data_IF_293719098496
#
_entry.id   IF_293719098496
#
_cell.length_a   1.000
_cell.length_b   1.000
_cell.length_c   1.000
_cell.angle_alpha   90.00
_cell.angle_beta   90.00
_cell.angle_gamma   90.00
#
_symmetry.space_group_name_H-M   'P 1'
#
loop_
_entity.id
_entity.type
_entity.pdbx_description
1 polymer ?
#
# COMPACT_ATOMS: atom_id res chain seq x y z
N UNK A 1 -17.52 -3.74 -9.70
CA UNK A 1 -16.55 -3.91 -9.40
C UNK A 1 -15.51 -2.95 -8.46
N UNK A 2 -14.62 -3.24 -7.46
CA UNK A 2 -13.93 -2.53 -6.82
C UNK A 2 -12.67 -1.84 -7.65
N UNK A 3 -12.23 -0.47 -7.55
CA UNK A 3 -11.28 -0.27 -8.42
C UNK A 3 -10.22 -0.40 -8.07
N UNK A 4 -9.27 -0.72 -8.69
CA UNK A 4 -7.71 -1.20 -8.26
C UNK A 4 -7.03 -0.02 -6.72
N UNK A 5 -7.17 1.46 -7.09
CA UNK A 5 -6.50 2.44 -6.59
C UNK A 5 -7.45 2.63 -5.44
N UNK A 6 -8.76 2.23 -5.15
CA UNK A 6 -9.67 1.99 -4.23
C UNK A 6 -9.49 0.92 -3.16
N UNK A 7 -9.02 -0.16 -3.60
CA UNK A 7 -8.16 -1.42 -2.95
C UNK A 7 -7.09 -1.14 -2.40
N UNK A 8 -6.04 -0.67 -3.22
CA UNK A 8 -4.96 -0.80 -2.42
C UNK A 8 -4.45 0.45 -1.73
N UNK A 9 -5.76 1.73 -1.80
CA UNK A 9 -5.55 2.36 -0.45
C UNK A 9 -6.28 2.04 0.77
N UNK A 10 -7.13 1.23 0.31
CA UNK A 10 -7.67 0.91 1.94
C UNK A 10 -6.43 -0.16 2.37
N UNK A 11 -6.20 -1.03 1.10
CA UNK A 11 -5.22 -2.18 2.28
C UNK A 11 -3.76 -1.58 2.86
N UNK A 12 -3.20 -0.85 2.14
CA UNK A 12 -2.52 0.29 2.60
C UNK A 12 -2.89 0.84 4.13
N UNK A 13 -4.04 1.18 4.27
CA UNK A 13 -4.19 2.30 5.58
C UNK A 13 -4.19 0.79 6.82
N UNK A 14 -4.86 -0.41 6.04
CA UNK A 14 -5.00 -1.55 6.67
C UNK A 14 -3.81 -1.85 7.78
N UNK A 15 -2.60 -2.15 6.53
CA UNK A 15 -1.12 -2.23 6.87
C UNK A 15 -0.59 -1.58 7.11
N UNK A 16 -0.83 -0.22 7.43
CA UNK A 16 0.06 0.83 8.04
C UNK A 16 -0.67 0.64 9.57
N UNK A 17 -1.71 0.57 9.78
CA UNK A 17 -2.47 0.47 11.29
C UNK A 17 -1.81 -0.78 11.93
N UNK A 18 -1.71 -1.73 11.01
CA UNK A 18 -0.81 -3.08 11.90
C UNK A 18 0.09 -2.72 12.23
N UNK A 19 0.96 -1.86 11.05
CA UNK A 19 2.26 -1.65 11.66
C UNK A 19 2.52 -0.70 12.48
N UNK A 20 1.78 -0.08 12.88
CA UNK A 20 1.66 0.95 13.80
C UNK A 20 2.39 2.39 13.08
N UNK A 21 2.13 2.52 12.05
CA UNK A 21 2.36 3.33 11.52
C UNK A 21 1.96 4.70 11.17
N UNK A 22 1.25 5.33 11.83
CA UNK A 22 0.10 6.67 11.42
C UNK A 22 0.30 7.60 10.40
N UNK A 23 1.82 7.94 9.81
CA UNK A 23 1.45 8.80 8.39
C UNK A 23 2.13 8.64 7.41
N UNK A 24 1.53 9.62 6.28
CA UNK A 24 2.75 9.44 4.99
C UNK A 24 4.22 9.45 5.17
N UNK A 25 4.66 10.63 6.16
CA UNK A 25 5.45 10.68 6.12
C UNK A 25 6.50 9.84 7.41
N UNK A 26 6.17 8.73 8.15
CA UNK A 26 6.28 7.91 8.37
C UNK A 26 6.73 6.61 7.54
N UNK A 27 5.64 6.10 6.90
CA UNK A 27 5.83 5.28 5.77
C UNK A 27 6.75 5.40 4.86
N UNK A 28 7.08 7.04 4.71
CA UNK A 28 8.20 7.26 3.59
C UNK A 28 9.39 7.32 4.29
N UNK A 29 9.61 7.68 5.60
CA UNK A 29 10.88 7.25 6.03
C UNK A 29 11.21 5.62 6.03
N UNK A 30 10.30 4.97 6.35
CA UNK A 30 10.39 3.30 6.56
C UNK A 30 10.58 2.44 5.22
N UNK A 31 9.80 2.95 4.04
CA UNK A 31 10.02 2.20 2.63
C UNK A 31 11.10 2.88 1.64
N UNK A 32 11.32 4.03 1.88
CA UNK A 32 11.67 4.73 1.21
C UNK A 32 11.15 5.53 -0.29
N UNK A 33 9.90 4.75 -0.11
CA UNK A 33 9.03 5.56 -0.90
C UNK A 33 8.70 7.10 -0.77
N UNK A 34 8.66 8.08 -1.50
CA UNK A 34 8.31 9.52 -1.45
C UNK A 34 7.08 9.59 -0.98
N UNK A 35 7.14 10.90 0.09
CA UNK A 35 6.01 10.96 0.63
C UNK A 35 4.49 11.40 -0.64
N UNK A 36 4.82 12.23 -1.23
CA UNK A 36 4.13 12.89 -2.04
C UNK A 36 3.64 11.55 -3.07
N UNK A 37 4.40 10.21 -3.18
CA UNK A 37 4.05 9.16 -3.82
C UNK A 37 2.97 8.28 -3.07
N UNK A 38 3.37 8.19 -1.69
CA UNK A 38 2.30 7.88 -0.95
C UNK A 38 1.05 8.34 -0.52
N UNK A 39 0.77 9.59 -0.47
CA UNK A 39 -0.19 10.59 -0.74
C UNK A 39 -1.13 10.00 -1.65
N UNK A 40 -0.49 10.37 -2.51
CA UNK A 40 -1.80 10.51 -4.07
C UNK A 40 -2.27 8.37 -4.27
N UNK A 41 -1.70 7.68 -3.25
CA UNK A 41 -1.61 6.61 -3.50
C UNK A 41 -3.06 5.94 -2.00
N UNK A 42 -3.03 6.89 -1.14
CA UNK A 42 -4.11 7.07 -0.33
C UNK A 42 -4.99 7.76 -0.46
N UNK A 43 -4.82 8.69 -1.91
CA UNK A 43 -5.72 9.49 -2.23
C UNK A 43 -6.92 9.02 -3.90
N UNK A 44 -6.45 7.93 -3.91
CA UNK A 44 -7.01 6.67 -5.13
C UNK A 44 -6.45 7.96 -6.41
N UNK A 45 -5.49 8.64 -6.18
CA UNK A 45 -4.65 9.11 -7.35
C UNK A 45 -4.32 8.88 -8.48
N UNK A 46 -3.16 7.61 -7.63
CA UNK A 46 -2.65 6.63 -8.57
C UNK A 46 -1.94 5.12 -8.14
N UNK A 47 -2.04 4.15 -8.13
CA UNK A 47 -1.21 3.09 -8.10
C UNK A 47 -0.01 3.07 -8.08
N UNK A 48 1.02 2.27 -6.96
CA UNK A 48 2.19 2.02 -7.02
C UNK A 48 2.77 1.21 -8.21
N UNK A 49 3.94 1.75 -8.53
CA UNK A 49 4.54 0.74 -9.30
C UNK A 49 4.66 -0.62 -8.42
N UNK A 50 5.37 -1.42 -9.35
CA UNK A 50 6.34 -2.85 -8.56
C UNK A 50 7.00 -2.66 -8.07
N UNK A 51 7.93 -1.72 -7.72
CA UNK A 51 9.27 -1.35 -6.77
C UNK A 51 8.48 -0.62 -6.01
N UNK A 52 7.92 0.42 -5.75
CA UNK A 52 6.89 0.87 -5.19
C UNK A 52 6.12 0.07 -4.20
N UNK A 53 5.49 -1.21 -4.97
CA UNK A 53 4.83 -1.91 -4.22
C UNK A 53 6.01 -2.67 -2.99
N UNK A 54 6.86 -3.14 -3.99
CA UNK A 54 7.69 -3.87 -3.14
C UNK A 54 8.55 -3.71 -1.88
N UNK A 55 8.41 -2.07 -1.99
CA UNK A 55 9.10 -1.51 -1.07
C UNK A 55 8.45 -1.34 0.23
N UNK A 56 6.87 -1.03 0.02
CA UNK A 56 6.07 -0.66 0.93
C UNK A 56 5.82 -2.14 1.66
N UNK A 57 5.51 -3.19 0.81
CA UNK A 57 5.30 -4.53 1.38
C UNK A 57 6.37 -5.14 2.67
N UNK A 58 7.72 -4.81 1.96
CA UNK A 58 9.04 -4.64 3.08
C UNK A 58 8.67 -4.15 4.43
N UNK A 59 8.21 -2.58 4.23
CA UNK A 59 8.06 -1.98 5.62
C UNK A 59 7.28 -2.03 6.37
N UNK A 60 6.20 -2.28 5.59
CA UNK A 60 5.22 -2.62 6.23
C UNK A 60 4.78 -4.26 6.84
N UNK A 61 5.80 -4.98 6.19
CA UNK A 61 5.75 -6.36 6.68
C UNK A 61 4.46 -7.57 5.80
N UNK A 62 4.43 -7.13 4.65
CA UNK A 62 2.88 -7.73 3.97
C UNK A 62 4.15 -8.38 2.50
N UNK A 63 2.93 -8.98 1.89
CA UNK A 63 3.46 -8.72 0.92
C UNK A 63 2.81 -8.18 -0.61
N UNK A 64 2.75 -7.63 -1.75
CA UNK A 64 2.52 -7.06 -2.87
C UNK A 64 1.03 -7.58 -3.07
N UNK A 65 0.55 -8.61 -2.88
CA UNK A 65 -0.31 -9.18 -2.80
C UNK A 65 -1.50 -8.57 -1.67
N UNK A 66 -0.74 -8.37 -0.54
CA UNK A 66 -2.00 -8.16 0.25
C UNK A 66 -2.38 -6.99 0.47
N UNK A 67 -1.64 -6.15 -0.59
CA UNK A 67 -1.75 -4.51 -0.53
C UNK A 67 -2.62 -4.35 -1.67
N UNK A 68 -2.14 -5.17 -3.03
CA UNK A 68 -3.40 -5.31 -3.94
C UNK A 68 -4.96 -5.90 -3.71
N UNK A 69 -4.58 -6.67 -3.00
CA UNK A 69 -5.92 -7.36 -2.21
C UNK A 69 -6.19 -8.60 -3.15
N UNK A 70 -5.12 -8.98 -4.22
CA UNK A 70 -5.46 -9.96 -4.76
C UNK A 70 -4.87 -11.17 -4.21
N UNK A 71 -5.66 -11.88 -3.80
CA UNK A 71 -5.37 -13.17 -2.46
C UNK A 71 -5.93 -14.21 -3.79
N UNK A 72 -5.09 -15.86 -3.48
CA UNK A 72 -5.92 -16.81 -4.41
C UNK A 72 -7.87 -17.49 -3.91
N UNK A 73 -7.94 -16.71 -2.52
CA UNK A 73 -9.99 -17.17 -2.37
C UNK A 73 -10.47 -16.77 -3.14
N UNK A 74 -9.91 -14.90 -3.38
CA UNK A 74 -10.95 -14.57 -4.32
C UNK A 74 -10.21 -14.45 -5.79
N UNK A 75 -9.53 -15.04 -5.99
CA UNK A 75 -9.33 -15.54 -7.80
C UNK A 75 -9.91 -16.71 -7.98
N UNK A 76 -9.85 -18.00 -6.88
CA UNK A 76 -10.89 -19.34 -6.90
C UNK A 76 -12.13 -18.43 -7.51
#
# INVERSE_FOLDING_TARGET
>A
MTDICTRVAHNLRVAMAHADIKTAEDLSAASGVSVYSIRNYLAKASTPSLESLAALGLALGCTPNDLMGWNTDEAA
#
